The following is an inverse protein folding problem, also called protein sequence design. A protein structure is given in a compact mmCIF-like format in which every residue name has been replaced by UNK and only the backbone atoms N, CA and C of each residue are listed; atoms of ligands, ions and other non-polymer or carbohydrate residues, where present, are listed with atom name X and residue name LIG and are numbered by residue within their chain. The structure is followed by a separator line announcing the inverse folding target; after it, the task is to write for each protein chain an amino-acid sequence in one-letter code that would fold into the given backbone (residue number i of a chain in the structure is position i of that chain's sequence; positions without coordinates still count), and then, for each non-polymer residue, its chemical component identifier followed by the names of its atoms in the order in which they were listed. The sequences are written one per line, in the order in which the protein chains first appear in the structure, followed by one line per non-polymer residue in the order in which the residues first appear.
data_IF_346435782458
#
_entry.id   IF_346435782458
#
_cell.length_a   1.000
_cell.length_b   1.000
_cell.length_c   1.000
_cell.angle_alpha   90.00
_cell.angle_beta   90.00
_cell.angle_gamma   90.00
#
_symmetry.space_group_name_H-M   'P 1'
#
loop_
_entity.id
_entity.type
_entity.pdbx_description
1 polymer ?
#
# COMPACT_ATOMS: atom_id res chain seq x y z
N UNK A 1 12.45 -40.66 -11.06
CA UNK A 1 13.10 -39.97 -12.41
C UNK A 1 14.38 -38.59 -11.77
N UNK A 2 13.68 -37.86 -11.27
CA UNK A 2 14.70 -36.47 -10.92
C UNK A 2 15.63 -37.37 -9.68
N UNK A 3 15.52 -38.30 -8.46
CA UNK A 3 16.28 -39.11 -7.43
C UNK A 3 17.16 -39.50 -8.24
N UNK A 4 16.98 -40.00 -9.33
CA UNK A 4 17.74 -40.73 -10.41
C UNK A 4 19.05 -40.03 -10.54
N UNK A 5 18.94 -38.76 -10.59
CA UNK A 5 19.84 -37.78 -11.18
C UNK A 5 20.77 -37.43 -10.22
N UNK A 6 20.39 -37.24 -8.87
CA UNK A 6 21.17 -37.16 -8.19
C UNK A 6 21.96 -38.35 -7.45
N UNK A 7 21.76 -39.21 -7.96
CA UNK A 7 22.49 -40.33 -7.19
C UNK A 7 23.35 -40.90 -8.74
N UNK A 8 23.27 -40.28 -9.62
CA UNK A 8 23.67 -40.57 -10.98
C UNK A 8 25.26 -39.42 -11.22
N UNK A 9 24.59 -37.79 -10.87
CA UNK A 9 25.33 -36.61 -10.67
C UNK A 9 25.74 -36.11 -9.70
N UNK A 10 26.16 -36.11 -8.52
CA UNK A 10 26.14 -35.49 -7.24
C UNK A 10 26.68 -33.84 -7.52
N UNK A 11 27.61 -33.29 -8.59
CA UNK A 11 28.26 -32.33 -8.79
C UNK A 11 27.09 -31.86 -9.53
N UNK A 12 25.90 -32.40 -10.04
CA UNK A 12 24.98 -31.67 -10.82
C UNK A 12 23.68 -30.59 -9.87
N UNK A 13 24.03 -28.90 -10.21
CA UNK A 13 23.50 -28.11 -9.11
C UNK A 13 21.96 -28.52 -9.97
N UNK A 14 21.57 -28.43 -10.86
CA UNK A 14 20.12 -28.67 -10.90
C UNK A 14 19.42 -30.04 -10.57
N UNK A 15 20.68 -31.33 -10.50
CA UNK A 15 19.68 -32.21 -9.93
C UNK A 15 18.88 -32.19 -9.01
N UNK A 16 19.14 -31.62 -7.54
CA UNK A 16 18.72 -31.40 -6.22
C UNK A 16 17.60 -29.97 -6.38
N UNK A 17 17.52 -28.89 -7.32
CA UNK A 17 16.63 -27.80 -7.76
C UNK A 17 14.97 -28.61 -7.85
N UNK A 18 15.44 -28.96 -9.23
CA UNK A 18 13.95 -29.90 -9.72
C UNK A 18 13.09 -30.42 -8.49
N UNK A 19 13.42 -31.44 -8.01
CA UNK A 19 12.76 -32.18 -6.68
C UNK A 19 12.45 -31.35 -5.67
N UNK A 20 13.84 -30.08 -5.40
CA UNK A 20 13.34 -29.31 -4.64
C UNK A 20 11.74 -28.60 -4.58
N UNK A 21 11.91 -27.64 -5.91
CA UNK A 21 10.47 -27.37 -6.88
C UNK A 21 9.08 -28.16 -6.62
N UNK A 22 9.62 -29.64 -6.70
CA UNK A 22 8.33 -30.75 -6.99
C UNK A 22 7.96 -30.84 -5.22
N UNK A 23 8.86 -30.56 -4.33
CA UNK A 23 8.79 -31.19 -3.04
C UNK A 23 7.72 -29.98 -2.36
N UNK A 24 8.36 -28.25 -2.72
CA UNK A 24 7.53 -27.02 -2.48
C UNK A 24 6.02 -27.22 -3.04
N UNK A 25 5.60 -27.62 -4.21
CA UNK A 25 4.03 -27.85 -4.69
C UNK A 25 4.00 -29.01 -4.05
N UNK A 26 4.45 -29.82 -3.76
CA UNK A 26 3.80 -30.68 -2.54
C UNK A 26 3.38 -30.34 -0.95
N UNK A 27 4.18 -29.46 -0.61
CA UNK A 27 4.01 -28.56 0.68
C UNK A 27 4.89 -29.23 1.44
N UNK A 28 5.85 -30.24 0.95
CA UNK A 28 7.27 -30.65 1.62
C UNK A 28 8.05 -29.38 1.91
N UNK A 29 8.11 -28.39 2.73
CA UNK A 29 8.60 -27.45 2.81
C UNK A 29 9.90 -27.80 3.14
N UNK A 30 10.57 -28.93 4.31
CA UNK A 30 11.55 -29.29 4.89
C UNK A 30 12.73 -29.95 3.70
N UNK A 31 11.46 -30.38 2.76
CA UNK A 31 12.61 -31.36 1.84
C UNK A 31 12.99 -30.62 0.76
N UNK A 32 12.00 -29.63 0.43
CA UNK A 32 12.52 -28.48 -1.04
C UNK A 32 13.71 -27.64 0.17
N UNK A 33 13.54 -27.14 1.38
CA UNK A 33 14.71 -26.30 1.83
C UNK A 33 15.91 -27.32 1.49
N UNK A 34 16.02 -28.52 2.07
CA UNK A 34 17.21 -29.42 2.19
C UNK A 34 17.89 -29.36 0.58
N UNK A 35 17.18 -29.67 0.04
CA UNK A 35 17.50 -29.10 -1.73
C UNK A 35 18.07 -28.52 -2.17
N UNK A 36 17.08 -27.23 -1.82
CA UNK A 36 17.59 -26.26 -2.71
C UNK A 36 19.10 -25.60 -1.62
N UNK A 37 19.18 -25.80 -0.35
CA UNK A 37 20.28 -25.84 0.21
C UNK A 37 21.66 -26.25 -0.52
N UNK A 38 21.41 -28.01 -0.92
CA UNK A 38 22.43 -28.68 -1.83
C UNK A 38 22.66 -27.87 -2.85
N UNK A 39 21.73 -27.41 -3.36
CA UNK A 39 21.37 -26.47 -5.17
C UNK A 39 22.59 -25.43 -4.97
N UNK A 40 22.35 -25.09 -4.20
CA UNK A 40 22.70 -23.28 -3.20
C UNK A 40 24.55 -23.85 -3.38
N UNK A 41 24.68 -24.70 -2.68
CA UNK A 41 26.08 -24.97 -2.18
C UNK A 41 27.03 -25.66 -3.48
N UNK A 42 26.43 -26.45 -4.31
CA UNK A 42 26.58 -26.71 -5.38
C UNK A 42 26.65 -25.66 -6.41
N UNK A 43 26.38 -24.80 -6.57
CA UNK A 43 26.49 -23.72 -7.50
C UNK A 43 25.30 -22.39 -6.86
N UNK A 44 26.68 -21.49 -6.08
CA UNK A 44 26.34 -20.62 -5.38
C UNK A 44 25.67 -19.37 -6.44
N UNK A 45 26.15 -19.73 -7.73
CA UNK A 45 25.97 -18.55 -8.81
C UNK A 45 24.02 -18.96 -9.58
N UNK A 46 23.73 -19.51 -9.00
CA UNK A 46 22.25 -19.24 -9.52
C UNK A 46 21.68 -18.62 -8.78
N UNK A 47 21.14 -17.85 -9.59
CA UNK A 47 20.17 -16.78 -9.00
C UNK A 47 18.54 -17.80 -8.39
N UNK A 48 18.23 -18.53 -9.37
CA UNK A 48 16.56 -18.93 -9.12
C UNK A 48 16.84 -19.56 -7.46
N UNK A 49 17.47 -20.34 -7.47
CA UNK A 49 17.36 -20.88 -5.98
C UNK A 49 17.74 -20.42 -5.12
N UNK A 50 18.54 -19.38 -4.55
CA UNK A 50 18.27 -18.20 -3.70
C UNK A 50 16.98 -17.46 -3.60
N UNK A 51 16.57 -16.94 -5.20
CA UNK A 51 14.70 -16.33 -4.37
C UNK A 51 14.09 -17.61 -4.11
N UNK A 52 14.27 -18.74 -4.22
CA UNK A 52 13.18 -20.11 -3.73
C UNK A 52 13.44 -20.35 -2.27
N UNK A 53 14.47 -20.18 -1.98
CA UNK A 53 14.94 -19.89 -0.36
C UNK A 53 14.87 -19.14 0.64
N UNK A 54 14.60 -17.60 0.10
CA UNK A 54 14.02 -16.75 0.36
C UNK A 54 12.49 -16.63 0.91
N UNK A 55 11.95 -17.34 0.11
CA UNK A 55 10.30 -17.70 -0.24
C UNK A 55 10.11 -18.77 1.40
N UNK A 56 11.18 -19.99 1.10
CA UNK A 56 10.98 -20.63 2.19
C UNK A 56 11.29 -20.18 3.70
N UNK A 57 12.23 -19.74 3.77
CA UNK A 57 12.82 -19.19 5.26
C UNK A 57 12.29 -18.16 5.72
N UNK A 58 10.88 -17.09 4.55
CA UNK A 58 10.40 -16.28 5.17
C UNK A 58 9.13 -17.09 5.27
N UNK A 59 8.31 -17.80 4.69
CA UNK A 59 6.95 -18.38 4.71
C UNK A 59 7.17 -19.35 5.69
N UNK A 60 7.84 -19.88 5.96
CA UNK A 60 8.28 -21.46 6.64
C UNK A 60 8.64 -21.29 7.59
N UNK A 61 10.06 -21.00 7.73
CA UNK A 61 11.27 -21.21 8.71
C UNK A 61 10.83 -19.93 9.91
N UNK A 62 10.03 -19.09 9.83
CA UNK A 62 10.02 -17.61 10.56
C UNK A 62 11.40 -16.87 10.31
N UNK A 63 11.76 -16.93 9.21
CA UNK A 63 13.50 -16.40 9.00
C UNK A 63 13.69 -15.52 8.28
N UNK A 64 13.01 -13.73 8.85
CA UNK A 64 12.77 -12.97 7.40
C UNK A 64 14.32 -12.40 6.97
N UNK A 65 14.92 -11.94 8.06
CA UNK A 65 16.16 -11.40 7.40
C UNK A 65 17.73 -12.61 6.59
N UNK A 66 17.53 -13.89 6.77
CA UNK A 66 17.71 -14.66 6.12
C UNK A 66 17.31 -14.53 5.11
N UNK A 67 15.81 -14.73 4.41
CA UNK A 67 15.07 -14.39 3.61
C UNK A 67 15.54 -13.04 3.03
N UNK A 68 16.24 -11.76 3.78
CA UNK A 68 16.34 -10.77 3.50
C UNK A 68 17.73 -11.03 2.36
N UNK A 69 18.72 -11.28 3.27
CA UNK A 69 20.08 -12.02 2.95
C UNK A 69 19.89 -13.10 1.75
N UNK A 70 19.19 -14.06 1.52
CA UNK A 70 19.30 -15.01 0.14
C UNK A 70 18.57 -14.47 -0.80
N UNK A 71 17.63 -13.34 -0.92
CA UNK A 71 16.38 -12.73 -1.98
C UNK A 71 17.89 -11.30 -2.39
N UNK A 72 18.73 -10.68 -1.99
CA UNK A 72 19.53 -9.72 -2.08
C UNK A 72 20.36 -10.12 -2.73
N UNK A 73 20.78 -11.86 -2.46
CA UNK A 73 22.28 -12.11 -3.01
C UNK A 73 21.36 -12.78 -4.93
N UNK A 74 20.16 -13.57 -4.44
CA UNK A 74 19.12 -13.71 -5.98
C UNK A 74 19.39 -12.50 -6.55
N UNK A 75 19.25 -11.16 -6.39
CA UNK A 75 19.16 -10.32 -7.33
C UNK A 75 20.40 -9.69 -8.01
N UNK A 76 21.77 -9.75 -6.69
CA UNK A 76 22.73 -9.26 -6.83
C UNK A 76 23.74 -10.27 -8.15
N UNK A 77 22.96 -12.00 -8.10
CA UNK A 77 23.35 -12.59 -9.47
C UNK A 77 22.58 -12.26 -11.03
N UNK A 78 21.38 -11.68 -10.71
CA UNK A 78 21.49 -11.26 -11.95
C UNK A 78 20.29 -9.85 -11.71
N UNK A 79 21.04 -8.77 -11.71
CA UNK A 79 20.75 -7.49 -11.51
C UNK A 79 19.27 -7.01 -12.56
N UNK A 80 19.53 -7.82 -13.49
CA UNK A 80 18.30 -7.34 -14.52
C UNK A 80 17.03 -8.01 -15.01
N UNK A 81 16.87 -8.81 -13.74
CA UNK A 81 15.79 -9.83 -13.49
C UNK A 81 15.00 -8.58 -12.62
N UNK A 82 14.07 -7.82 -13.30
CA UNK A 82 12.73 -7.48 -12.73
C UNK A 82 12.03 -7.98 -11.87
N UNK A 83 12.13 -8.77 -12.20
CA UNK A 83 11.08 -9.98 -10.97
C UNK A 83 11.42 -10.15 -9.74
N UNK A 84 12.91 -10.27 -9.90
CA UNK A 84 13.55 -10.38 -8.80
C UNK A 84 13.60 -9.22 -8.02
N UNK A 85 13.80 -8.18 -8.44
CA UNK A 85 13.51 -6.84 -7.78
C UNK A 85 12.16 -6.94 -7.39
N UNK A 86 11.15 -6.77 -7.86
CA UNK A 86 9.91 -6.55 -7.42
C UNK A 86 9.50 -7.58 -6.13
N UNK A 87 9.73 -8.37 -5.99
CA UNK A 87 10.01 -9.35 -4.97
C UNK A 87 10.68 -9.10 -4.17
N UNK A 88 12.43 -8.44 -4.21
CA UNK A 88 12.64 -7.78 -2.62
C UNK A 88 12.14 -6.69 -2.65
N UNK A 89 11.73 -6.16 -3.46
CA UNK A 89 10.79 -4.45 -2.83
C UNK A 89 10.31 -5.25 -1.92
N UNK A 90 9.06 -5.73 -2.52
CA UNK A 90 7.73 -6.47 -1.70
C UNK A 90 8.19 -7.30 -0.22
N UNK A 91 9.47 -7.39 -0.29
CA UNK A 91 9.95 -8.24 1.38
C UNK A 91 10.81 -7.13 2.15
N UNK A 92 11.21 -6.37 1.07
CA UNK A 92 11.68 -4.71 1.99
C UNK A 92 10.69 -4.44 2.88
N UNK A 93 9.36 -3.92 2.26
CA UNK A 93 7.92 -3.30 2.66
C UNK A 93 7.41 -3.94 3.58
N UNK A 94 7.35 -5.73 3.60
CA UNK A 94 7.25 -6.29 4.92
C UNK A 94 7.82 -6.41 6.08
N UNK A 95 9.26 -6.12 5.89
CA UNK A 95 10.32 -5.90 6.99
C UNK A 95 10.05 -4.87 7.58
N UNK A 96 9.86 -3.47 7.26
CA UNK A 96 9.58 -2.30 7.47
C UNK A 96 10.63 -1.23 7.00
N UNK A 97 11.27 -1.57 5.83
CA UNK A 97 12.22 -0.76 5.48
C UNK A 97 11.72 0.53 4.49
N UNK A 98 12.25 1.53 5.51
CA UNK A 98 11.95 2.92 5.34
C UNK A 98 11.38 3.17 4.09
N UNK A 99 10.37 3.99 3.29
CA UNK A 99 10.15 4.24 2.09
C UNK A 99 11.16 5.03 1.18
N UNK A 100 12.17 5.96 2.06
CA UNK A 100 13.12 6.72 1.35
C UNK A 100 14.17 5.86 0.88
N UNK A 101 14.69 4.65 1.85
CA UNK A 101 15.49 3.70 1.56
C UNK A 101 14.75 2.52 0.22
N UNK A 102 13.52 2.32 0.42
CA UNK A 102 13.41 1.44 -0.63
C UNK A 102 13.20 2.21 -2.50
N UNK A 103 13.13 3.52 -2.06
CA UNK A 103 12.81 4.63 -3.15
C UNK A 103 14.66 5.16 -3.87
N UNK A 104 15.17 4.58 -3.46
CA UNK A 104 16.95 4.71 -2.97
C UNK A 104 17.38 3.61 -4.17
N UNK A 105 16.99 2.36 -3.80
CA UNK A 105 17.09 0.92 -3.77
C UNK A 105 16.75 0.84 -5.16
N UNK A 106 15.23 1.48 -5.59
CA UNK A 106 14.21 1.26 -6.98
C UNK A 106 15.69 2.33 -7.80
N UNK A 107 15.88 3.56 -7.29
CA UNK A 107 16.35 4.90 -8.23
C UNK A 107 17.89 4.27 -8.93
N UNK A 108 18.33 3.12 -8.64
CA UNK A 108 19.93 2.50 -8.28
C UNK A 108 19.57 1.53 -9.74
N UNK A 109 18.60 1.27 -9.91
CA UNK A 109 18.14 0.19 -10.46
C UNK A 109 17.18 0.45 -11.60
N UNK A 110 17.23 1.41 -12.34
CA UNK A 110 16.03 2.12 -13.37
C UNK A 110 15.35 1.80 -14.12
N UNK A 111 16.80 1.53 -15.19
CA UNK A 111 16.70 0.23 -16.28
C UNK A 111 15.92 -1.05 -16.04
N UNK A 112 15.86 -1.65 -14.82
CA UNK A 112 15.48 -3.08 -14.56
C UNK A 112 13.92 -2.96 -14.13
N UNK A 113 13.84 -1.57 -13.31
CA UNK A 113 12.53 -1.25 -12.88
C UNK A 113 11.53 -1.01 -13.26
N UNK A 114 11.98 0.17 -14.78
CA UNK A 114 11.04 0.42 -15.55
C UNK A 114 10.35 -0.89 -16.50
N UNK A 115 10.88 -1.59 -16.72
CA UNK A 115 10.62 -2.73 -17.79
C UNK A 115 9.16 -3.87 -16.87
N UNK A 116 8.52 -3.38 -15.98
CA UNK A 116 7.40 -3.73 -15.24
C UNK A 116 6.39 -2.57 -14.52
N UNK A 117 5.28 -2.57 -14.91
CA UNK A 117 4.16 -1.71 -14.45
C UNK A 117 3.96 -1.92 -12.88
N UNK A 118 3.70 -3.04 -12.48
CA UNK A 118 3.65 -3.05 -10.63
C UNK A 118 4.83 -2.50 -10.06
N UNK A 119 6.52 -2.97 -10.49
CA UNK A 119 7.43 -1.98 -10.11
C UNK A 119 7.25 -0.39 -9.82
N UNK A 120 7.00 -0.42 -11.29
CA UNK A 120 6.79 1.06 -11.30
C UNK A 120 5.71 1.63 -10.69
N UNK A 121 4.83 1.21 -10.06
CA UNK A 121 3.55 1.73 -9.08
C UNK A 121 4.16 1.81 -7.54
N UNK A 122 4.98 0.56 -7.41
CA UNK A 122 5.96 0.18 -6.20
C UNK A 122 6.88 1.77 -5.50
N UNK A 123 7.96 1.86 -7.29
CA UNK A 123 8.24 2.97 -6.93
C UNK A 123 7.61 4.56 -6.40
N UNK A 124 6.55 4.47 -7.70
CA UNK A 124 5.56 5.72 -7.61
C UNK A 124 4.91 6.25 -6.48
N UNK A 125 4.61 4.73 -5.29
CA UNK A 125 4.27 4.85 -3.70
C UNK A 125 4.89 5.19 -2.54
N UNK A 126 6.45 4.85 -3.52
CA UNK A 126 7.50 5.46 -2.69
C UNK A 126 7.74 6.35 -2.52
N UNK A 127 7.99 7.44 -4.10
CA UNK A 127 7.38 9.23 -4.11
C UNK A 127 6.56 9.20 -3.30
N UNK A 128 5.04 9.03 -3.66
CA UNK A 128 4.11 9.74 -2.82
C UNK A 128 4.48 9.31 -1.11
N UNK A 129 4.70 8.47 -0.76
CA UNK A 129 5.01 7.92 0.60
C UNK A 129 6.35 9.13 1.40
N UNK A 130 6.93 9.25 0.72
CA UNK A 130 8.22 10.72 0.86
C UNK A 130 8.16 12.33 0.87
N UNK A 131 6.43 11.94 0.06
CA UNK A 131 6.40 13.12 -0.17
C UNK A 131 6.83 14.03 -1.80
N UNK A 132 7.47 13.09 -2.41
CA UNK A 132 8.21 13.96 -3.61
C UNK A 132 6.79 13.75 -4.89
N UNK A 133 5.26 14.65 -4.86
CA UNK A 133 4.25 14.55 -5.65
C UNK A 133 4.41 14.34 -6.84
N UNK A 134 5.12 15.76 -6.77
CA UNK A 134 5.61 16.28 -8.38
C UNK A 134 6.25 15.14 -9.26
N UNK A 135 7.63 14.59 -8.98
CA UNK A 135 7.95 13.26 -9.27
C UNK A 135 6.72 12.16 -9.77
N UNK A 136 6.42 11.67 -8.72
CA UNK A 136 5.28 10.51 -8.69
C UNK A 136 4.33 10.95 -9.59
N UNK A 137 3.59 12.15 -9.84
CA UNK A 137 2.54 12.41 -11.26
C UNK A 137 3.32 12.97 -12.31
N UNK A 138 4.91 13.42 -12.45
CA UNK A 138 5.33 13.55 -13.56
C UNK A 138 5.45 11.79 -14.18
N UNK A 139 5.89 10.96 -13.52
CA UNK A 139 6.02 9.64 -14.12
C UNK A 139 5.30 8.97 -14.25
N UNK A 140 3.94 9.05 -13.44
CA UNK A 140 2.36 8.84 -13.87
C UNK A 140 1.88 9.20 -15.15
N UNK A 141 2.50 10.31 -16.05
CA UNK A 141 1.67 11.53 -16.64
C UNK A 141 2.69 10.46 -18.04
N UNK A 142 4.09 10.06 -18.28
CA UNK A 142 5.00 10.09 -19.05
C UNK A 142 4.63 8.27 -19.65
N UNK A 143 3.96 7.37 -18.16
CA UNK A 143 4.00 6.22 -19.03
C UNK A 143 2.45 6.02 -19.19
N UNK A 144 2.29 4.41 -20.11
CA UNK A 144 1.44 4.19 -20.06
C UNK A 144 1.25 2.31 -19.62
N UNK A 145 0.53 2.51 -18.47
CA UNK A 145 0.03 1.44 -17.51
C UNK A 145 -0.48 0.59 -18.26
N UNK A 146 -0.65 -0.78 -18.32
CA UNK A 146 -1.71 -1.43 -18.38
C UNK A 146 -2.31 -2.41 -17.51
N UNK A 147 -3.19 -2.19 -17.22
CA UNK A 147 -3.83 -3.85 -16.21
C UNK A 147 -3.11 -5.14 -15.90
N UNK A 148 -3.38 -5.40 -14.61
CA UNK A 148 -2.54 -6.65 -14.49
C UNK A 148 -3.61 -7.12 -13.56
N UNK A 149 -3.22 -8.60 -13.39
CA UNK A 149 -4.39 -9.00 -12.17
C UNK A 149 -3.66 -9.10 -10.65
N UNK A 150 -4.42 -8.53 -10.02
CA UNK A 150 -4.44 -7.96 -8.69
C UNK A 150 -3.75 -6.61 -8.69
N UNK A 151 -3.58 -5.73 -9.70
CA UNK A 151 -3.32 -4.67 -10.14
C UNK A 151 -4.39 -3.47 -9.59
N UNK A 152 -5.54 -3.94 -9.69
CA UNK A 152 -6.74 -3.06 -9.04
C UNK A 152 -6.53 -1.42 -8.81
N UNK A 153 -6.67 -0.44 -8.86
CA UNK A 153 -6.75 0.64 -8.24
C UNK A 153 -5.06 1.15 -8.33
N UNK A 154 -4.12 0.25 -8.15
CA UNK A 154 -2.70 0.64 -7.66
C UNK A 154 -2.25 1.97 -8.48
N UNK A 155 -2.71 1.56 -9.66
CA UNK A 155 -1.86 3.02 -9.99
C UNK A 155 -2.65 4.44 -10.26
N UNK A 156 -4.13 4.03 -10.16
CA UNK A 156 -4.96 5.38 -10.17
C UNK A 156 -5.54 6.04 -8.55
N UNK A 157 -5.11 5.59 -7.31
CA UNK A 157 -4.55 5.58 -6.28
C UNK A 157 -3.48 6.42 -6.16
N UNK A 158 -2.23 5.37 -6.92
CA UNK A 158 -1.39 6.75 -6.56
C UNK A 158 -1.24 8.14 -7.28
N UNK A 159 -1.54 8.46 -8.39
CA UNK A 159 -2.19 9.37 -9.24
C UNK A 159 -3.24 10.30 -8.54
N UNK A 160 -4.29 9.73 -7.56
CA UNK A 160 -5.14 10.34 -6.68
C UNK A 160 -3.68 11.25 -6.21
N UNK A 161 -3.18 10.39 -4.88
CA UNK A 161 -2.17 10.08 -3.99
C UNK A 161 -1.49 11.59 -4.06
N UNK A 162 -0.95 11.55 -5.36
CA UNK A 162 0.30 12.43 -5.84
C UNK A 162 -0.48 13.79 -5.93
N UNK A 163 -1.84 14.34 -6.85
CA UNK A 163 -2.48 15.34 -7.13
C UNK A 163 -2.76 16.04 -5.33
N UNK A 164 -3.50 14.79 -4.88
CA UNK A 164 -4.28 15.38 -3.33
C UNK A 164 -2.65 15.99 -2.50
N UNK A 165 -1.69 15.41 -2.65
CA UNK A 165 -0.49 15.92 -2.02
C UNK A 165 0.14 17.41 -2.14
N UNK A 166 -0.14 17.56 -3.94
CA UNK A 166 0.19 19.06 -4.43
C UNK A 166 -0.54 19.68 -3.99
N UNK A 167 -1.98 19.01 -3.89
CA UNK A 167 -3.28 20.50 -3.45
C UNK A 167 -2.82 20.71 -1.94
N UNK A 168 -2.93 19.64 -1.18
CA UNK A 168 -2.62 20.04 0.16
C UNK A 168 -1.57 20.95 0.89
N UNK A 169 -0.49 20.71 -0.01
CA UNK A 169 0.73 22.02 0.31
C UNK A 169 0.38 22.96 -0.21
N UNK A 170 -0.44 23.39 -1.27
CA UNK A 170 -1.09 24.18 -1.71
C UNK A 170 -1.87 25.48 -1.04
N UNK A 171 -2.68 24.26 -0.32
CA UNK A 171 -3.44 24.80 0.54
C UNK A 171 -3.11 25.16 2.21
N UNK A 172 -2.01 24.49 2.27
CA UNK A 172 -0.88 24.81 3.51
C UNK A 172 -0.64 25.90 3.28
N UNK A 173 -0.06 26.47 2.37
CA UNK A 173 0.72 27.55 2.40
C UNK A 173 -0.46 28.92 1.75
N UNK A 174 -1.59 28.64 1.85
CA UNK A 174 -2.67 29.28 1.70
C UNK A 174 -2.80 29.76 -0.51
N UNK A 175 -2.89 29.25 -0.88
CA UNK A 175 -2.76 29.51 -2.34
C UNK A 175 -3.28 28.60 -3.10
N UNK A 176 -4.46 28.77 -2.96
CA UNK A 176 -5.90 27.67 -3.38
C UNK A 176 -5.96 27.76 -4.93
N UNK A 177 -5.73 28.93 -5.28
CA UNK A 177 -5.77 29.09 -7.13
C UNK A 177 -4.83 27.96 -7.54
N UNK A 178 -3.72 27.38 -6.85
CA UNK A 178 -2.58 26.44 -7.27
C UNK A 178 -3.43 25.14 -7.00
N UNK A 179 -4.86 25.12 -5.70
CA UNK A 179 -4.69 24.09 -5.65
C UNK A 179 -6.29 23.79 -6.20
N UNK A 180 -7.13 24.28 -6.59
CA UNK A 180 -8.32 23.95 -7.27
C UNK A 180 -8.27 23.21 -8.40
N UNK A 181 -7.09 23.63 -9.73
CA UNK A 181 -7.17 22.49 -10.84
C UNK A 181 -6.47 21.26 -10.41
N UNK A 182 -5.65 20.84 -9.48
CA UNK A 182 -5.05 20.00 -8.99
C UNK A 182 -6.32 18.97 -8.48
N UNK A 183 -7.18 19.14 -7.66
CA UNK A 183 -8.35 18.56 -7.40
C UNK A 183 -9.28 18.13 -8.48
N UNK A 184 -9.87 19.15 -9.43
CA UNK A 184 -10.29 18.92 -10.49
C UNK A 184 -9.69 17.67 -11.26
N UNK A 185 -8.48 17.81 -11.34
CA UNK A 185 -7.79 16.57 -12.18
C UNK A 185 -7.87 15.67 -11.34
N UNK A 186 -7.81 15.54 -10.36
CA UNK A 186 -8.07 13.96 -9.41
C UNK A 186 -9.36 13.51 -9.71
N UNK A 187 -10.69 14.06 -10.22
CA UNK A 187 -11.68 13.33 -10.55
C UNK A 187 -11.70 12.59 -11.85
N UNK A 188 -10.75 12.85 -12.34
CA UNK A 188 -10.67 12.24 -13.68
C UNK A 188 -9.21 11.31 -14.19
N UNK A 189 -9.99 10.10 -14.24
CA UNK A 189 -8.75 9.18 -15.03
C UNK A 189 -8.20 9.70 -16.36
N UNK A 190 -6.49 9.68 -16.57
CA UNK A 190 -6.24 9.74 -17.82
C UNK A 190 -6.12 8.46 -18.75
N UNK A 191 -6.34 8.47 -19.58
CA UNK A 191 -6.15 7.13 -20.26
C UNK A 191 -5.07 6.31 -20.23
N UNK A 192 -4.06 7.07 -20.26
CA UNK A 192 -2.35 6.21 -19.77
C UNK A 192 -2.44 5.50 -19.03
N UNK A 193 -3.29 5.91 -17.93
CA UNK A 193 -3.39 4.80 -16.44
C UNK A 193 -3.66 3.41 -16.57
N UNK A 194 -4.71 3.05 -17.70
CA UNK A 194 -5.15 2.04 -18.07
C UNK A 194 -6.26 1.65 -17.41
N UNK A 195 -7.08 1.90 -15.97
CA UNK A 195 -8.01 1.84 -15.59
C UNK A 195 -9.39 3.26 -15.63
N UNK A 196 -9.98 2.56 -15.79
CA UNK A 196 -11.54 3.63 -15.93
C UNK A 196 -11.96 3.71 -14.60
N UNK A 197 -12.85 4.80 -13.81
CA UNK A 197 -13.45 4.97 -12.25
C UNK A 197 -14.44 4.38 -12.55
N UNK A 198 -14.63 3.29 -11.42
CA UNK A 198 -16.10 2.25 -11.17
C UNK A 198 -17.16 3.76 -11.34
N UNK A 199 -18.45 2.88 -11.22
CA UNK A 199 -19.84 3.97 -11.37
C UNK A 199 -20.00 3.51 -10.16
N UNK A 200 -20.25 4.40 -9.03
CA UNK A 200 -20.87 4.57 -7.46
C UNK A 200 -19.04 4.73 -6.30
N UNK A 201 -17.76 4.84 -7.00
CA UNK A 201 -16.78 5.64 -6.43
C UNK A 201 -17.41 6.89 -5.87
N UNK A 202 -16.87 7.07 -4.51
CA UNK A 202 -17.25 8.72 -4.00
C UNK A 202 -15.86 8.78 -3.35
N UNK A 203 -15.31 10.21 -4.27
CA UNK A 203 -14.57 10.94 -3.85
C UNK A 203 -14.21 11.59 -3.10
N UNK A 204 -15.30 11.42 -1.62
CA UNK A 204 -15.25 11.98 -0.65
C UNK A 204 -14.12 13.03 0.28
N UNK A 205 -12.94 12.39 -0.01
CA UNK A 205 -11.39 13.28 -0.07
C UNK A 205 -11.56 14.42 -0.88
N UNK A 206 -11.51 13.98 -2.30
CA UNK A 206 -11.54 15.50 -3.34
C UNK A 206 -12.25 16.22 -3.41
N UNK A 207 -13.74 15.88 -3.05
CA UNK A 207 -14.85 16.72 -2.98
C UNK A 207 -14.61 17.29 -1.60
N UNK A 208 -14.50 16.96 -0.25
CA UNK A 208 -14.07 17.87 1.01
C UNK A 208 -12.94 18.72 0.69
N UNK A 209 -11.70 18.63 0.29
CA UNK A 209 -10.91 19.18 -0.18
C UNK A 209 -10.85 20.46 -0.94
N UNK A 210 -12.04 20.14 -2.08
CA UNK A 210 -12.89 21.08 -3.19
C UNK A 210 -13.59 22.20 -2.44
N UNK A 211 -14.15 21.61 -1.61
CA UNK A 211 -14.93 22.65 -0.43
C UNK A 211 -14.23 23.21 0.52
N UNK A 212 -13.44 23.24 1.19
CA UNK A 212 -12.34 23.85 1.38
C UNK A 212 -11.68 24.89 0.70
N UNK A 213 -11.43 24.49 -0.41
CA UNK A 213 -10.46 25.58 -1.63
C UNK A 213 -11.58 26.23 -1.81
N UNK A 214 -12.91 26.38 -2.27
CA UNK A 214 -13.38 27.23 -2.11
C UNK A 214 -13.93 28.13 -1.70
N UNK A 215 -13.92 27.41 -0.35
CA UNK A 215 -14.57 28.51 1.03
C UNK A 215 -13.65 29.15 0.65
N UNK A 216 -12.23 28.58 0.86
CA UNK A 216 -10.91 29.67 0.89
C UNK A 216 -10.70 30.89 -0.34
N UNK A 217 -11.58 30.94 -1.28
CA UNK A 217 -11.16 31.61 -2.47
C UNK A 217 -12.53 32.73 -2.38
N UNK A 218 -13.56 32.95 -0.84
CA UNK A 218 -14.89 33.21 -1.02
C UNK A 218 -15.97 32.58 -1.75
N UNK A 219 -16.18 31.35 -2.64
CA UNK A 219 -17.14 30.96 -3.28
C UNK A 219 -17.93 30.28 -2.35
N UNK A 220 -18.47 30.50 -1.69
CA UNK A 220 -19.04 29.85 0.07
C UNK A 220 -20.49 28.76 -0.97
N UNK A 221 -20.89 29.57 -2.11
CA UNK A 221 -21.81 28.55 -2.84
C UNK A 221 -21.28 27.02 -2.84
N UNK A 222 -20.62 27.00 -4.04
CA UNK A 222 -19.69 26.12 -4.52
C UNK A 222 -19.02 25.37 -3.68
N UNK A 223 -18.36 25.82 -2.52
CA UNK A 223 -17.55 25.32 -1.44
C UNK A 223 -18.89 24.14 -0.80
N UNK A 224 -20.11 24.75 -0.28
CA UNK A 224 -21.48 24.33 -0.34
C UNK A 224 -21.50 23.23 -0.58
N UNK A 225 -21.90 22.84 -1.96
CA UNK A 225 -22.15 22.15 -2.81
C UNK A 225 -21.12 21.23 -2.92
N UNK A 226 -19.81 21.03 -2.92
CA UNK A 226 -18.65 20.53 -2.60
C UNK A 226 -18.65 19.41 -1.54
N UNK A 227 -18.80 20.23 -0.42
CA UNK A 227 -19.37 19.53 0.88
C UNK A 227 -20.44 18.30 1.19
N UNK A 228 -21.71 18.77 0.04
CA UNK A 228 -22.65 18.01 -0.25
C UNK A 228 -22.59 16.72 -0.68
N UNK A 229 -21.95 16.72 -1.90
CA UNK A 229 -20.97 15.59 -2.47
C UNK A 229 -19.99 14.73 -1.91
N UNK A 230 -19.53 15.22 -1.03
CA UNK A 230 -18.32 15.23 0.04
C UNK A 230 -18.87 13.57 1.05
N UNK A 231 -20.13 14.64 2.00
CA UNK A 231 -21.22 13.52 2.96
C UNK A 231 -21.57 12.86 2.43
N UNK A 232 -21.65 12.39 0.71
CA UNK A 232 -22.47 10.99 0.23
C UNK A 232 -21.99 9.91 0.95
N UNK A 233 -22.44 8.57 1.05
CA UNK A 233 -21.71 7.48 1.04
C UNK A 233 -22.49 6.80 2.40
N UNK A 234 -21.82 5.81 2.60
CA UNK A 234 -21.84 4.93 4.00
C UNK A 234 -21.14 5.95 5.11
N UNK A 235 -21.11 5.55 6.17
CA UNK A 235 -21.04 6.05 7.45
C UNK A 235 -20.94 4.89 8.24
N UNK A 236 -20.78 3.73 8.23
CA UNK A 236 -20.56 2.56 8.76
C UNK A 236 -18.81 2.17 8.55
N UNK A 237 -18.26 2.09 9.78
CA UNK A 237 -16.78 1.21 9.33
C UNK A 237 -17.43 0.07 9.33
N UNK A 238 -16.49 -0.78 8.36
CA UNK A 238 -16.31 -2.15 7.81
C UNK A 238 -15.08 -2.66 7.87
N UNK A 239 -14.35 -3.62 8.19
CA UNK A 239 -13.10 -4.47 7.96
C UNK A 239 -12.59 -4.50 6.56
N UNK A 240 -11.39 -3.57 6.50
CA UNK A 240 -10.98 -3.49 5.13
C UNK A 240 -10.04 -4.95 4.67
N UNK A 241 -11.09 -6.14 4.04
CA UNK A 241 -10.32 -7.35 3.98
C UNK A 241 -10.51 -7.44 2.50
N UNK A 242 -11.19 -6.99 1.40
CA UNK A 242 -11.22 -7.35 -0.08
C UNK A 242 -10.96 -5.98 -0.73
N UNK A 243 -10.83 -5.55 -1.97
CA UNK A 243 -10.36 -4.89 -2.33
C UNK A 243 -11.44 -3.87 -2.42
N UNK A 244 -12.76 -4.50 -2.41
CA UNK A 244 -13.61 -3.41 -2.93
C UNK A 244 -14.13 -2.66 -1.78
N UNK A 245 -13.57 -2.90 -0.84
CA UNK A 245 -13.79 -2.08 0.71
C UNK A 245 -14.04 -0.92 0.83
N UNK A 246 -14.92 -0.46 1.20
CA UNK A 246 -14.53 1.45 1.16
C UNK A 246 -13.95 1.58 2.56
N UNK A 247 -12.36 2.69 1.72
CA UNK A 247 -11.42 3.25 2.26
C UNK A 247 -12.08 3.60 3.63
N UNK A 248 -11.63 3.33 4.47
CA UNK A 248 -12.43 3.86 6.23
C UNK A 248 -11.75 4.97 6.19
N UNK A 249 -10.63 5.95 5.71
CA UNK A 249 -10.85 7.33 5.67
C UNK A 249 -11.69 7.88 4.78
N UNK A 250 -12.51 7.28 4.25
CA UNK A 250 -13.76 8.22 3.15
C UNK A 250 -14.69 8.56 4.39
N UNK A 251 -14.66 7.55 5.59
CA UNK A 251 -15.82 8.10 6.72
C UNK A 251 -15.41 9.08 7.38
N UNK A 252 -13.47 9.84 7.73
CA UNK A 252 -13.34 10.98 8.53
C UNK A 252 -13.44 11.64 6.92
N UNK A 253 -13.78 11.74 5.89
CA UNK A 253 -14.08 13.15 4.95
C UNK A 253 -15.56 13.47 4.80
N UNK A 254 -15.99 12.29 5.07
CA UNK A 254 -17.31 12.66 4.97
C UNK A 254 -17.69 13.15 6.10
N UNK A 255 -17.64 12.22 7.54
CA UNK A 255 -17.59 13.29 8.64
C UNK A 255 -17.56 14.74 8.86
N UNK A 256 -16.16 15.58 8.49
CA UNK A 256 -15.89 16.75 8.35
C UNK A 256 -16.60 17.66 7.31
N UNK A 257 -16.76 16.78 6.25
CA UNK A 257 -17.67 17.40 5.38
C UNK A 257 -19.32 18.04 5.87
N UNK A 258 -19.41 16.39 6.65
CA UNK A 258 -20.94 16.72 7.32
C UNK A 258 -20.42 18.38 8.94
N UNK A 259 -19.51 18.04 9.42
CA UNK A 259 -19.51 19.33 10.17
C UNK A 259 -19.23 20.39 8.95
N UNK A 260 -18.51 20.77 8.25
CA UNK A 260 -18.83 21.83 7.09
C UNK A 260 -20.26 22.45 6.99
N UNK A 261 -21.24 21.37 6.72
CA UNK A 261 -21.96 21.67 6.37
C UNK A 261 -23.28 22.20 7.91
N UNK A 262 -22.34 21.70 8.93
CA UNK A 262 -23.43 22.30 10.23
C UNK A 262 -23.98 21.24 10.98
N UNK A 263 -23.74 20.24 10.31
CA UNK A 263 -24.57 18.77 10.94
C UNK A 263 -23.64 17.67 12.01
N UNK A 264 -23.49 18.88 13.12
CA UNK A 264 -22.36 18.54 14.08
C UNK A 264 -22.61 17.26 14.84
N UNK A 265 -23.50 16.56 14.92
CA UNK A 265 -24.17 15.26 15.79
C UNK A 265 -23.95 14.32 14.72
N UNK A 266 -24.41 14.61 13.31
CA UNK A 266 -24.07 13.58 12.54
C UNK A 266 -22.58 12.71 12.61
N UNK A 267 -21.62 14.05 12.30
CA UNK A 267 -20.42 13.91 12.40
C UNK A 267 -18.91 13.43 13.57
N UNK A 268 -19.65 13.81 14.98
CA UNK A 268 -19.47 12.96 15.90
C UNK A 268 -19.96 11.80 15.98
N UNK A 269 -21.41 11.58 15.79
CA UNK A 269 -21.47 10.12 15.67
C UNK A 269 -20.65 9.33 14.70
N UNK A 270 -19.98 9.57 13.79
CA UNK A 270 -19.09 8.81 12.94
C UNK A 270 -17.88 9.06 13.34
N UNK A 271 -17.26 9.84 13.85
CA UNK A 271 -15.68 9.92 14.44
C UNK A 271 -16.00 9.14 16.08
N UNK A 272 -17.02 8.73 16.46
CA UNK A 272 -16.96 7.60 17.78
C UNK A 272 -17.00 6.57 17.09
N UNK A 273 -18.35 6.29 16.24
CA UNK A 273 -17.61 4.86 15.23
C UNK A 273 -16.54 4.26 14.58
N UNK A 274 -15.67 5.20 14.50
CA UNK A 274 -14.14 4.96 14.13
C UNK A 274 -13.54 4.42 15.08
N UNK A 275 -13.67 5.25 16.36
CA UNK A 275 -12.89 5.10 17.54
C UNK A 275 -13.60 3.55 17.97
N UNK A 276 -14.90 3.54 18.20
CA UNK A 276 -15.82 2.39 19.08
C UNK A 276 -15.32 1.38 18.41
N UNK A 277 -15.69 1.13 16.70
CA UNK A 277 -14.57 0.03 16.18
C UNK A 277 -13.83 -0.85 16.44
N UNK A 278 -12.55 0.62 15.89
CA UNK A 278 -11.23 0.30 16.50
C UNK A 278 -10.99 -0.50 17.86
N UNK A 279 -11.55 0.31 18.85
CA UNK A 279 -11.49 -0.93 20.31
C UNK A 279 -11.80 -1.37 20.39
N UNK A 280 -12.83 -2.19 19.54
CA UNK A 280 -13.97 -3.40 19.60
C UNK A 280 -13.04 -4.68 19.25
N UNK A 281 -12.65 -4.47 17.80
CA UNK A 281 -11.53 -5.26 17.02
C UNK A 281 -10.26 -5.26 17.24
N UNK A 282 -9.89 -4.38 18.09
CA UNK A 282 -8.10 -4.25 18.37
C UNK A 282 -7.71 -5.81 18.53
N UNK A 283 -8.46 -6.32 19.06
CA UNK A 283 -7.50 -8.02 19.83
C UNK A 283 -8.06 -9.15 18.88
N UNK A 284 -8.91 -9.41 17.68
CA UNK A 284 -9.36 -10.26 17.38
C UNK A 284 -8.20 -11.06 16.43
N UNK A 285 -8.46 -12.07 16.53
CA UNK A 285 -7.98 -12.69 15.57
C UNK A 285 -8.55 -13.01 14.16
N UNK A 286 -7.30 -12.95 12.90
CA UNK A 286 -7.82 -12.59 11.87
C UNK A 286 -8.03 -13.98 11.12
N UNK A 287 -8.59 -14.34 10.58
CA UNK A 287 -7.82 -15.53 9.73
C UNK A 287 -8.92 -15.68 8.37
N UNK A 288 -8.16 -16.27 7.12
CA UNK A 288 -8.38 -16.08 6.13
C UNK A 288 -10.03 -17.26 6.20
N UNK A 289 -11.29 -17.03 5.61
CA UNK A 289 -12.17 -17.93 5.27
C UNK A 289 -11.87 -19.24 4.53
N UNK A 290 -11.98 -19.92 4.41
CA UNK A 290 -11.96 -21.37 3.50
C UNK A 290 -12.10 -21.02 2.48
N UNK A 291 -13.50 -20.66 1.75
CA UNK A 291 -14.06 -19.71 0.88
C UNK A 291 -13.76 -18.33 0.57
N UNK A 292 -12.93 -17.70 1.53
CA UNK A 292 -12.52 -16.56 0.80
C UNK A 292 -12.49 -16.16 -0.65
N UNK A 293 -12.79 -15.85 -1.62
CA UNK A 293 -12.68 -15.16 -2.85
C UNK A 293 -12.18 -14.03 -3.32
N UNK A 294 -11.20 -13.49 -3.73
CA UNK A 294 -11.32 -11.87 -3.86
C UNK A 294 -9.94 -11.60 -2.62
N UNK A 295 -8.91 -12.00 -2.60
CA UNK A 295 -8.07 -11.46 -1.96
C UNK A 295 -7.51 -10.57 -2.03
N UNK A 296 -6.86 -9.49 -2.12
CA UNK A 296 -6.05 -8.47 -3.20
C UNK A 296 -5.30 -8.54 -3.36
N UNK A 297 -4.35 -8.96 -2.97
CA UNK A 297 -2.96 -9.84 -3.81
C UNK A 297 -2.93 -11.57 -3.68
N UNK A 298 -2.23 -11.65 -4.86
CA UNK A 298 -1.34 -12.97 -4.65
C UNK A 298 -0.03 -12.92 -3.95
N UNK A 299 -0.41 -13.29 -2.55
CA UNK A 299 0.93 -12.59 -1.57
C UNK A 299 2.02 -13.69 -2.06
N UNK A 300 3.25 -12.91 -2.40
CA UNK A 300 4.24 -13.81 -2.65
C UNK A 300 4.77 -14.05 -0.71
N UNK A 301 4.68 -13.22 0.29
CA UNK A 301 5.08 -12.91 1.12
C UNK A 301 4.03 -13.50 2.33
N UNK A 302 3.67 -14.24 3.19
CA UNK A 302 3.07 -14.56 3.98
C UNK A 302 2.59 -13.36 5.07
N UNK A 303 1.67 -12.42 5.29
CA UNK A 303 1.06 -11.78 5.89
C UNK A 303 0.46 -12.32 7.34
N UNK A 304 0.93 -11.50 8.34
CA UNK A 304 0.07 -11.27 9.76
C UNK A 304 -1.10 -10.79 9.74
N UNK A 305 -2.54 -11.38 9.35
CA UNK A 305 -3.59 -10.89 9.02
C UNK A 305 -3.91 -10.28 10.23
N UNK A 306 -3.48 -10.55 11.48
CA UNK A 306 -3.58 -10.41 13.09
C UNK A 306 -2.74 -8.87 13.21
N UNK A 307 -2.14 -8.63 12.94
CA UNK A 307 -0.82 -7.52 12.72
C UNK A 307 -1.48 -6.50 11.99
N UNK A 308 -2.01 -7.00 10.85
CA UNK A 308 -2.54 -6.08 9.67
C UNK A 308 -3.75 -5.47 10.70
N UNK A 309 -4.66 -6.43 11.26
CA UNK A 309 -6.05 -5.95 11.93
C UNK A 309 -5.45 -4.72 12.78
N UNK A 310 -4.73 -5.30 14.00
CA UNK A 310 -4.75 -4.19 14.79
C UNK A 310 -4.05 -2.70 14.58
N UNK A 311 -3.31 -2.60 13.10
CA UNK A 311 -2.73 -1.82 12.21
C UNK A 311 -3.80 -0.51 12.08
N UNK A 312 -4.90 -1.90 11.41
CA UNK A 312 -5.87 -1.03 10.61
C UNK A 312 -6.93 -0.16 11.94
N UNK A 313 -7.29 -0.72 12.97
CA UNK A 313 -7.85 -0.65 13.92
C UNK A 313 -7.57 0.43 14.78
N UNK A 314 -6.15 0.34 15.33
CA UNK A 314 -5.46 1.88 15.47
C UNK A 314 -5.64 2.84 14.65
N UNK A 315 -5.75 2.99 13.25
CA UNK A 315 -5.33 3.31 12.05
C UNK A 315 -7.04 4.46 12.12
N UNK A 316 -8.06 3.95 12.35
CA UNK A 316 -9.73 3.62 12.53
C UNK A 316 -9.60 4.93 13.90
N UNK A 317 -9.12 4.33 14.84
CA UNK A 317 -9.01 5.08 16.17
C UNK A 317 -8.15 6.76 16.01
N UNK A 318 -6.93 6.26 15.20
CA UNK A 318 -6.21 7.48 15.08
C UNK A 318 -7.54 8.91 14.28
N UNK A 319 -7.82 8.26 13.03
CA UNK A 319 -8.99 8.79 12.29
C UNK A 319 -10.15 9.87 12.65
N UNK A 320 -10.71 8.67 14.16
CA UNK A 320 -11.63 9.33 15.10
C UNK A 320 -11.35 10.27 16.00
N UNK A 321 -9.95 9.69 16.42
CA UNK A 321 -9.54 10.96 17.39
C UNK A 321 -9.61 12.13 16.75
N UNK A 322 -8.96 11.92 15.59
CA UNK A 322 -8.39 13.38 14.70
C UNK A 322 -10.00 14.21 14.48
N UNK A 323 -10.84 13.64 14.42
CA UNK A 323 -12.19 14.43 14.17
C UNK A 323 -12.49 14.70 15.34
N UNK A 324 -12.78 14.34 16.47
CA UNK A 324 -13.21 14.55 17.23
C UNK A 324 -12.15 15.41 18.09
N UNK A 325 -10.98 16.13 17.56
CA UNK A 325 -10.09 16.84 18.53
C UNK A 325 -9.27 16.57 19.32
N UNK A 326 -9.29 15.09 19.39
CA UNK A 326 -8.06 14.47 20.54
C UNK A 326 -6.92 14.34 19.61
N UNK A 327 -6.00 15.49 19.41
CA UNK A 327 -4.91 15.56 18.72
C UNK A 327 -3.63 14.95 19.24
N UNK A 328 -3.47 14.84 20.85
CA UNK A 328 -2.84 13.84 21.49
C UNK A 328 -2.81 12.00 21.22
N UNK A 329 -4.20 11.64 21.04
CA UNK A 329 -4.37 10.18 21.24
C UNK A 329 -4.57 9.82 19.59
N UNK A 330 -4.44 11.14 18.65
CA UNK A 330 -4.86 10.52 17.30
C UNK A 330 -3.56 10.54 16.95
N UNK A 331 -2.45 11.36 17.07
CA UNK A 331 -1.22 11.68 16.86
C UNK A 331 -0.17 10.22 17.17
N UNK A 332 -0.53 9.98 18.63
CA UNK A 332 -0.21 8.17 19.29
C UNK A 332 -0.79 7.40 18.50
N UNK A 333 -1.75 6.89 18.02
CA UNK A 333 -2.05 5.95 17.05
C UNK A 333 -1.81 5.83 15.64
N UNK A 334 -1.69 6.82 15.13
CA UNK A 334 -1.29 7.15 13.78
C UNK A 334 0.42 6.67 13.74
N UNK A 335 1.43 7.71 14.72
CA UNK A 335 2.62 7.30 14.74
C UNK A 335 2.47 6.20 15.52
N UNK A 336 2.14 4.73 15.66
CA UNK A 336 2.21 3.78 16.33
C UNK A 336 2.14 2.92 14.91
N UNK A 337 1.13 3.25 14.29
CA UNK A 337 0.73 2.66 12.43
C UNK A 337 1.90 2.62 12.17
N UNK A 338 2.37 3.96 11.73
CA UNK A 338 3.91 4.67 10.92
C UNK A 338 4.99 3.72 11.36
N UNK A 339 5.08 3.66 12.63
CA UNK A 339 6.45 2.76 13.04
C UNK A 339 6.10 1.54 12.58
N UNK A 340 5.45 0.49 13.17
CA UNK A 340 5.11 -0.70 12.74
C UNK A 340 4.87 -1.10 11.08
N UNK A 341 4.19 -0.29 10.17
CA UNK A 341 4.10 -0.36 8.72
C UNK A 341 4.51 0.94 8.72
N UNK A 342 5.96 1.32 7.51
CA UNK A 342 6.71 2.45 7.29
C UNK A 342 5.34 2.86 5.94
N UNK A 343 4.86 1.63 5.30
CA UNK A 343 4.34 2.04 3.91
C UNK A 343 2.54 2.85 3.70
N UNK A 344 2.57 2.02 5.28
CA UNK A 344 0.99 2.33 5.38
C UNK A 344 0.52 3.78 4.95
N UNK A 345 0.19 3.67 3.33
CA UNK A 345 -0.32 5.00 3.06
C UNK A 345 -0.87 6.58 3.49
N UNK A 346 -2.10 5.81 4.40
CA UNK A 346 -2.80 6.35 5.09
C UNK A 346 -2.66 7.18 6.13
N UNK A 347 -2.20 6.09 6.87
CA UNK A 347 -1.60 7.13 8.58
C UNK A 347 0.06 7.74 7.92
N UNK A 348 0.78 7.40 7.31
CA UNK A 348 1.94 8.62 6.74
C UNK A 348 1.25 9.61 6.66
N UNK A 349 -0.37 9.80 5.72
CA UNK A 349 -0.49 10.91 5.11
C UNK A 349 -1.12 11.62 6.03
N UNK A 350 -1.70 11.03 7.04
CA UNK A 350 -2.19 11.85 8.49
C UNK A 350 -1.38 12.77 9.22
N UNK A 351 0.20 11.88 9.22
CA UNK A 351 1.22 12.41 10.48
C UNK A 351 1.75 13.37 9.28
N UNK A 352 1.86 13.79 8.37
CA UNK A 352 2.52 15.12 7.64
C UNK A 352 1.89 16.78 7.87
N UNK A 353 2.92 17.50 7.96
CA UNK A 353 2.38 18.36 8.57
C UNK A 353 1.02 19.60 8.33
N UNK A 354 0.58 18.97 7.06
CA UNK A 354 0.11 19.57 5.60
C UNK A 354 -1.30 18.91 6.19
N UNK A 355 -1.78 17.81 6.72
CA UNK A 355 -2.90 17.35 7.59
C UNK A 355 -3.47 18.45 8.17
N UNK A 356 -2.93 19.37 8.71
CA UNK A 356 -3.82 20.58 9.71
C UNK A 356 -4.88 21.47 8.85
N UNK A 357 -4.64 21.19 7.12
CA UNK A 357 -5.47 22.02 6.24
C UNK A 357 -6.69 20.79 6.38
N UNK A 358 -6.99 20.07 7.01
CA UNK A 358 -8.13 18.86 7.23
C UNK A 358 -9.37 19.45 7.94
N UNK A 359 -8.30 20.09 9.52
CA UNK A 359 -8.82 20.94 10.48
C UNK A 359 -9.00 21.78 11.09
N UNK A 360 -8.27 22.81 9.69
CA UNK A 360 -8.00 24.22 9.94
C UNK A 360 -9.17 25.04 8.97
#
# INVERSE_FOLDING_TARGET
MLSFALNRNQADDRAPYYPGCLFYDKRRYEDAQRLWELSAQLDANFPTVWRNLSLVYYNQCGEPQKARETLERAFALDVADARVLLELDQLYKKLGVAPSERLEHLRTHEDTMLQRDDLCAEFITSLNLTGRFEEAHTMLMQRHFHPWEGGESKVTKQYICALLGMARHALAENRPDEALPLLHQALIFPHNLGEGKLEGQKDNDIYYLLGVCLSRMGDEAAAHSAFEKAAEGDSTPAGAMYYNDQPADMILYRSLAQQALGHHNEALKCFHQLVDYGETHLFDEVRIDYFAVSLPELQLFEEDLTKRNQLHCRFLIGLGCLGLGETTRAEQELAYVVENDPAHTGAVWMTHRESKVLID
#
